data_IF_253446271477
#
_entry.id   IF_253446271477
#
_cell.length_a   1.000
_cell.length_b   1.000
_cell.length_c   1.000
_cell.angle_alpha   90.00
_cell.angle_beta   90.00
_cell.angle_gamma   90.00
#
_symmetry.space_group_name_H-M   'P 1'
#
loop_
_entity.id
_entity.type
_entity.pdbx_description
1 polymer ?
#
# COMPACT_ATOMS: atom_id res chain seq x y z
N UNK A 1 11.27 4.88 -25.56
CA UNK A 1 10.90 4.65 -24.66
C UNK A 1 12.15 4.92 -23.68
N UNK A 2 12.29 5.74 -22.46
CA UNK A 2 13.09 5.88 -21.73
C UNK A 2 12.33 4.58 -20.27
N UNK A 3 13.33 3.93 -20.11
CA UNK A 3 13.02 2.68 -18.96
C UNK A 3 11.97 3.43 -17.39
N UNK A 4 11.11 2.94 -17.20
CA UNK A 4 10.49 3.96 -15.79
C UNK A 4 11.52 3.46 -14.94
N UNK A 5 12.03 4.78 -14.68
CA UNK A 5 13.00 5.22 -13.32
C UNK A 5 12.91 4.34 -12.03
N UNK A 6 14.01 3.58 -11.43
CA UNK A 6 14.21 2.99 -10.24
C UNK A 6 13.65 3.56 -9.04
N UNK A 7 12.64 4.63 -9.50
CA UNK A 7 11.64 5.18 -8.35
C UNK A 7 10.46 4.88 -8.20
N UNK A 8 9.84 5.05 -6.71
CA UNK A 8 8.83 4.48 -5.92
C UNK A 8 8.33 5.64 -5.51
N UNK A 9 6.71 6.30 -5.67
CA UNK A 9 6.68 7.49 -4.95
C UNK A 9 5.51 7.28 -3.93
N UNK A 10 5.96 7.87 -2.73
CA UNK A 10 4.75 8.06 -1.90
C UNK A 10 4.20 9.14 -1.48
N UNK A 11 3.22 9.55 -1.67
CA UNK A 11 2.66 10.98 -1.33
C UNK A 11 2.11 11.26 -0.20
N UNK A 12 2.92 12.06 0.59
CA UNK A 12 3.01 12.86 1.68
C UNK A 12 4.06 13.54 1.92
N UNK A 13 4.58 14.70 2.74
CA UNK A 13 6.06 15.12 3.27
C UNK A 13 7.12 14.75 2.82
N UNK A 14 7.85 15.55 3.05
CA UNK A 14 9.37 14.57 2.33
C UNK A 14 9.97 14.41 3.58
N UNK A 15 9.75 14.39 4.83
CA UNK A 15 10.40 13.39 6.20
C UNK A 15 8.76 12.39 6.29
N UNK A 16 8.24 12.28 6.08
CA UNK A 16 7.17 11.03 6.17
C UNK A 16 7.91 9.77 5.91
N UNK A 17 7.29 8.54 6.35
CA UNK A 17 7.33 7.36 5.77
C UNK A 17 8.92 6.72 6.02
N UNK A 18 10.35 7.13 7.05
CA UNK A 18 11.28 6.97 7.50
C UNK A 18 11.27 4.98 7.46
N UNK A 19 10.19 4.29 7.70
CA UNK A 19 10.27 3.06 7.69
C UNK A 19 10.31 2.10 6.00
N UNK A 20 9.71 3.10 5.31
CA UNK A 20 9.09 2.55 3.75
C UNK A 20 10.07 2.73 3.02
N UNK A 21 10.82 4.24 3.27
CA UNK A 21 11.95 4.46 2.94
C UNK A 21 13.23 3.78 2.71
N UNK A 22 13.50 3.61 4.20
CA UNK A 22 14.76 2.34 4.74
C UNK A 22 14.46 0.80 3.60
N UNK A 23 13.09 0.55 3.84
CA UNK A 23 13.00 -0.46 2.80
C UNK A 23 13.47 -0.59 1.18
N UNK A 24 12.69 0.45 1.09
CA UNK A 24 12.89 0.62 -0.35
C UNK A 24 14.39 0.88 -1.20
N UNK A 25 14.80 1.21 -0.12
CA UNK A 25 16.28 1.36 -0.44
C UNK A 25 16.96 0.38 -0.33
N UNK A 26 16.97 -0.65 0.56
CA UNK A 26 17.51 -1.79 0.95
C UNK A 26 17.31 -3.13 -0.36
N UNK A 27 16.76 -2.84 -0.66
CA UNK A 27 16.16 -3.48 -2.37
C UNK A 27 17.13 -2.06 -3.84
N UNK A 28 16.81 -1.79 -3.29
CA UNK A 28 17.96 -0.94 -4.22
C UNK A 28 16.56 0.23 -5.06
N UNK A 29 15.61 0.68 -4.28
CA UNK A 29 15.03 1.53 -5.44
C UNK A 29 14.69 2.71 -4.66
N UNK A 30 14.61 3.69 -5.15
CA UNK A 30 14.80 5.08 -4.59
C UNK A 30 13.26 5.42 -4.14
N UNK A 31 12.91 5.90 -3.18
CA UNK A 31 11.81 6.59 -2.71
C UNK A 31 11.55 8.08 -2.99
N UNK A 32 10.64 8.37 -3.66
CA UNK A 32 9.86 9.94 -3.77
C UNK A 32 9.14 10.05 -3.25
N UNK A 33 9.22 10.85 -1.90
CA UNK A 33 8.18 11.32 -1.10
C UNK A 33 7.88 12.71 -1.25
N UNK A 34 6.27 13.25 -1.76
CA UNK A 34 5.99 14.89 -1.91
C UNK A 34 4.95 14.52 -2.10
N UNK A 35 3.99 15.59 -2.12
CA UNK A 35 2.88 16.24 -2.06
C UNK A 35 2.54 16.10 -3.79
N UNK A 36 3.45 16.94 -4.21
CA UNK A 36 3.57 17.07 -5.86
C UNK A 36 3.22 15.92 -6.44
N UNK A 37 1.85 15.92 -6.83
CA UNK A 37 1.18 15.02 -8.42
C UNK A 37 1.98 14.98 -9.49
N UNK A 38 2.53 15.88 -9.78
CA UNK A 38 3.60 16.08 -10.55
C UNK A 38 5.21 15.04 -11.06
N UNK A 39 5.82 15.35 -9.31
CA UNK A 39 6.69 13.96 -9.18
C UNK A 39 6.67 12.97 -9.40
N UNK A 40 4.79 12.23 -9.29
CA UNK A 40 4.47 11.01 -9.04
C UNK A 40 4.56 10.66 -10.46
N UNK A 41 3.95 11.24 -11.55
CA UNK A 41 3.95 11.01 -13.15
C UNK A 41 5.78 10.91 -13.57
N UNK A 42 6.35 11.20 -12.88
CA UNK A 42 7.88 10.62 -13.78
C UNK A 42 8.92 9.30 -13.04
N UNK A 43 7.99 8.89 -11.86
CA UNK A 43 8.21 8.15 -11.17
C UNK A 43 8.13 6.44 -11.72
N UNK A 44 8.64 5.34 -11.61
CA UNK A 44 8.62 4.06 -11.79
C UNK A 44 7.29 3.31 -11.21
N UNK A 45 7.31 3.83 -10.07
CA UNK A 45 6.22 2.51 -9.17
C UNK A 45 5.63 3.66 -7.98
N UNK A 46 4.62 3.21 -7.93
CA UNK A 46 3.76 3.50 -6.48
C UNK A 46 3.29 2.92 -5.27
N UNK A 47 3.44 3.56 -4.34
CA UNK A 47 3.53 2.44 -2.74
C UNK A 47 2.24 2.93 -2.42
N UNK A 48 1.43 2.39 -1.77
CA UNK A 48 0.40 3.06 -1.24
C UNK A 48 0.80 2.50 0.40
N UNK A 49 1.23 3.26 1.90
CA UNK A 49 1.19 3.04 2.92
C UNK A 49 0.04 3.02 3.78
N UNK A 50 0.40 2.32 4.87
CA UNK A 50 -0.65 2.30 6.39
C UNK A 50 -1.10 3.40 6.53
N UNK A 51 -2.39 3.58 7.07
CA UNK A 51 -2.61 4.82 7.46
C UNK A 51 -4.10 4.67 8.32
N UNK A 52 -4.91 5.93 8.29
CA UNK A 52 -6.30 5.44 8.98
C UNK A 52 -7.33 5.23 7.69
N UNK A 53 -8.81 4.96 8.63
CA UNK A 53 -9.45 4.55 8.21
C UNK A 53 -9.91 5.20 6.84
N UNK A 54 -10.98 4.48 5.64
CA UNK A 54 -11.36 4.46 4.24
C UNK A 54 -12.99 4.90 4.56
N UNK A 55 -13.63 5.67 4.83
CA UNK A 55 -14.94 5.64 4.83
C UNK A 55 -15.79 5.59 3.42
N UNK A 56 -16.17 7.00 3.27
CA UNK A 56 -17.01 6.55 1.89
C UNK A 56 -16.64 6.63 0.63
N UNK A 57 -15.27 7.18 0.30
CA UNK A 57 -14.65 7.45 -0.91
C UNK A 57 -12.97 7.75 -0.86
N UNK A 58 -12.08 7.40 -1.37
CA UNK A 58 -10.84 7.52 -1.55
C UNK A 58 -10.40 9.16 -1.38
N UNK A 59 -9.24 9.54 -1.07
CA UNK A 59 -8.95 10.73 -1.10
C UNK A 59 -8.96 11.03 -2.47
N UNK A 60 -9.13 12.49 -3.46
CA UNK A 60 -8.98 12.87 -4.48
C UNK A 60 -7.18 12.77 -5.08
N UNK A 61 -6.76 12.94 -4.29
CA UNK A 61 -4.71 12.65 -4.52
C UNK A 61 -4.68 11.67 -4.60
N UNK A 62 -5.23 10.42 -3.88
CA UNK A 62 -4.89 8.88 -3.85
C UNK A 62 -5.48 8.01 -5.10
N UNK A 63 -7.06 8.91 -5.36
CA UNK A 63 -7.86 8.52 -6.31
C UNK A 63 -7.14 8.93 -7.71
N UNK A 64 -6.63 10.15 -7.90
CA UNK A 64 -5.86 10.39 -9.03
C UNK A 64 -4.54 9.71 -9.09
N UNK A 65 -3.60 9.35 -8.15
CA UNK A 65 -2.21 8.39 -8.25
C UNK A 65 -2.91 7.11 -8.23
N UNK A 66 -3.72 6.24 -7.87
CA UNK A 66 -4.02 5.22 -8.74
C UNK A 66 -4.74 4.96 -10.41
N UNK A 67 -5.40 5.58 -10.71
CA UNK A 67 -5.69 6.04 -12.18
C UNK A 67 -4.50 6.49 -13.08
N UNK A 68 -3.59 7.30 -12.42
CA UNK A 68 -2.42 7.73 -13.16
C UNK A 68 -1.28 6.13 -13.73
N UNK A 69 -1.32 5.37 -12.53
CA UNK A 69 -0.28 4.45 -12.61
C UNK A 69 -0.85 3.22 -12.81
N UNK A 70 -1.92 2.51 -12.69
CA UNK A 70 -3.15 2.03 -13.49
C UNK A 70 -3.21 2.04 -15.05
N UNK A 71 -3.64 3.52 -15.22
CA UNK A 71 -3.90 3.37 -16.68
C UNK A 71 -2.52 3.20 -17.83
N UNK A 72 -1.37 3.28 -16.72
CA UNK A 72 -0.14 3.24 -17.99
C UNK A 72 0.44 1.87 -17.50
N UNK A 73 0.16 1.43 -16.83
CA UNK A 73 0.30 -0.24 -16.36
C UNK A 73 1.82 -0.14 -15.56
N UNK A 74 1.71 1.41 -14.40
CA UNK A 74 3.10 0.92 -13.47
C UNK A 74 3.17 -0.11 -12.43
N UNK A 75 3.63 -0.67 -11.91
CA UNK A 75 3.77 -1.36 -10.76
C UNK A 75 2.96 -0.26 -9.39
N UNK A 76 1.98 -1.06 -8.83
CA UNK A 76 1.57 -0.50 -7.42
C UNK A 76 1.28 -1.69 -6.64
N UNK A 77 2.27 -1.67 -4.94
CA UNK A 77 1.78 -1.61 -4.31
C UNK A 77 1.59 -1.51 -3.11
N UNK A 78 -0.02 -1.51 -2.24
CA UNK A 78 -1.04 -1.28 -1.34
C UNK A 78 -0.30 -2.44 0.15
N UNK A 79 0.33 -1.54 1.32
CA UNK A 79 0.27 -2.55 2.53
C UNK A 79 -0.59 -1.18 3.61
N UNK A 80 -1.53 -2.73 4.17
CA UNK A 80 -2.47 -2.35 5.19
C UNK A 80 -3.92 -1.53 4.42
N UNK A 81 -4.13 0.08 5.05
CA UNK A 81 -4.54 0.34 4.07
C UNK A 81 -4.38 1.19 2.79
N UNK A 82 -3.41 0.54 2.62
CA UNK A 82 -2.95 1.10 0.69
C UNK A 82 -3.77 -0.18 -0.01
N UNK A 83 -3.47 -1.16 0.26
CA UNK A 83 -4.13 -2.22 0.00
C UNK A 83 -6.04 -2.14 -0.17
N UNK A 84 -6.63 -2.13 0.90
CA UNK A 84 -7.68 -1.49 1.11
C UNK A 84 -8.13 -0.77 0.16
N UNK A 85 -7.38 0.65 -0.13
CA UNK A 85 -7.55 1.60 -1.03
C UNK A 85 -7.44 1.40 -2.35
N UNK A 86 -6.76 0.31 -2.79
CA UNK A 86 -6.23 -0.27 -4.19
C UNK A 86 -7.34 -1.44 -4.48
N UNK A 87 -8.24 -1.79 -3.47
CA UNK A 87 -9.31 -2.48 -3.39
C UNK A 87 -10.72 -1.72 -3.93
N UNK A 88 -10.33 -0.87 -3.38
CA UNK A 88 -11.72 -0.01 -3.38
C UNK A 88 -11.75 1.06 -4.96
N UNK A 89 -10.45 1.30 -5.19
CA UNK A 89 -10.20 1.46 -6.49
C UNK A 89 -11.20 1.07 -7.54
N UNK A 90 -10.48 -0.56 -7.22
CA UNK A 90 -10.90 -1.26 -7.80
C UNK A 90 -12.50 -1.76 -8.00
N UNK A 91 -13.53 -0.91 -7.01
CA UNK A 91 -14.69 -1.41 -7.41
C UNK A 91 -15.14 -2.32 -5.85
N UNK A 92 -14.33 -2.95 -5.02
CA UNK A 92 -13.98 -3.82 -4.10
C UNK A 92 -14.81 -2.80 -3.07
N UNK A 93 -15.13 -3.31 -1.27
CA UNK A 93 -15.88 -3.47 -0.31
C UNK A 93 -15.06 -3.47 0.58
N UNK A 94 -15.25 -2.57 1.54
CA UNK A 94 -14.32 -2.79 2.65
C UNK A 94 -15.72 -3.48 4.26
N UNK A 95 -14.89 -4.23 4.79
CA UNK A 95 -15.66 -4.78 6.44
C UNK A 95 -15.04 -4.15 7.47
N UNK A 96 -16.34 -2.92 8.27
CA UNK A 96 -15.68 -2.34 9.13
C UNK A 96 -15.78 -3.12 10.50
N UNK A 97 -14.75 -2.56 11.55
CA UNK A 97 -14.76 -3.27 13.19
C UNK A 97 -14.52 -4.82 12.92
N UNK A 98 -13.44 -5.57 12.06
CA UNK A 98 -13.08 -6.71 12.06
C UNK A 98 -12.65 -6.93 13.29
N UNK A 99 -13.11 -8.00 14.36
CA UNK A 99 -12.96 -8.37 15.75
C UNK A 99 -11.45 -9.41 15.60
N UNK A 100 -10.89 -9.26 16.72
CA UNK A 100 -9.34 -9.60 16.87
C UNK A 100 -8.41 -9.19 16.11
N UNK A 101 -7.91 -8.20 15.14
CA UNK A 101 -7.34 -7.92 14.15
C UNK A 101 -6.38 -6.47 14.70
N UNK A 102 -6.97 -5.84 15.98
CA UNK A 102 -6.43 -5.12 16.91
C UNK A 102 -6.47 -4.76 18.12
N UNK A 103 -5.22 -4.64 19.03
CA UNK A 103 -5.44 -4.42 20.21
C UNK A 103 -5.07 -3.16 20.79
N UNK A 104 -5.43 -2.99 22.00
CA UNK A 104 -4.94 -1.24 22.33
C UNK A 104 -3.57 -0.88 22.58
N UNK A 105 -2.73 -1.81 22.61
CA UNK A 105 -1.25 -1.67 23.10
C UNK A 105 -0.80 -2.75 22.35
N UNK A 106 -0.26 -2.21 21.03
CA UNK A 106 1.08 -3.63 19.71
C UNK A 106 -0.44 -3.88 18.84
N UNK A 107 0.38 -4.58 18.43
CA UNK A 107 0.33 -5.44 17.01
C UNK A 107 -0.28 -6.50 17.33
N UNK A 108 -0.57 -7.45 16.71
CA UNK A 108 -1.86 -8.53 16.73
C UNK A 108 -0.49 -9.92 16.02
N UNK A 109 0.08 -10.45 16.20
CA UNK A 109 0.88 -11.14 15.91
C UNK A 109 -0.16 -12.80 15.98
N UNK A 110 -0.75 -13.17 14.44
CA UNK A 110 -1.39 -14.84 14.50
C UNK A 110 -0.55 -15.40 12.41
N UNK A 111 -0.98 -16.57 12.97
CA UNK A 111 -0.85 -17.08 11.23
C UNK A 111 -2.08 -16.50 10.48
N UNK A 112 -1.36 -16.64 9.02
CA UNK A 112 -2.15 -16.82 8.09
C UNK A 112 -1.93 -17.53 6.75
N UNK A 113 -2.90 -17.33 5.86
CA UNK A 113 -2.59 -18.22 4.61
C UNK A 113 -2.35 -17.45 3.45
N UNK A 114 -1.27 -18.08 3.28
CA UNK A 114 -1.07 -17.79 1.49
C UNK A 114 -1.08 -18.83 0.51
N UNK A 115 -1.42 -18.07 -0.70
CA UNK A 115 -1.75 -18.67 -2.00
C UNK A 115 -1.09 -18.40 -3.53
N UNK A 116 -1.31 -19.19 -4.31
CA UNK A 116 -0.54 -18.83 -5.63
C UNK A 116 0.65 -18.56 -5.31
N UNK A 117 1.04 -17.09 -6.16
CA UNK A 117 2.56 -16.40 -6.09
C UNK A 117 3.24 -16.26 -4.51
N UNK A 118 2.08 -15.62 -4.01
CA UNK A 118 2.49 -15.22 -2.64
C UNK A 118 2.95 -16.42 -1.82
N UNK A 119 2.52 -17.81 -1.67
CA UNK A 119 2.44 -18.65 -1.51
C UNK A 119 4.40 -19.19 -1.61
N UNK A 120 4.47 -19.13 -2.76
CA UNK A 120 5.81 -19.19 -2.85
C UNK A 120 6.89 -18.19 -2.28
N UNK A 121 6.50 -17.33 -2.52
CA UNK A 121 7.59 -16.59 -1.89
C UNK A 121 7.64 -16.30 -0.40
N UNK A 122 6.26 -16.28 0.77
CA UNK A 122 6.49 -16.22 1.69
C UNK A 122 6.11 -17.89 2.53
N UNK A 123 5.65 -19.01 1.75
CA UNK A 123 5.63 -20.24 2.41
C UNK A 123 3.92 -20.25 2.52
N UNK A 124 3.45 -21.44 2.88
CA UNK A 124 2.07 -21.06 2.84
C UNK A 124 1.13 -21.12 3.83
N UNK A 125 1.52 -20.98 4.85
CA UNK A 125 1.23 -20.32 6.50
C UNK A 125 2.28 -19.11 7.23
N UNK A 126 2.38 -18.23 6.83
CA UNK A 126 3.47 -17.14 7.50
C UNK A 126 2.64 -16.65 8.59
N UNK A 127 3.78 -16.05 9.41
CA UNK A 127 2.83 -15.45 10.66
C UNK A 127 3.12 -13.58 10.60
N UNK A 128 2.08 -13.42 10.55
CA UNK A 128 1.80 -11.79 10.40
C UNK A 128 1.38 -10.94 11.40
N UNK A 129 1.75 -9.97 11.24
CA UNK A 129 1.27 -8.99 12.04
C UNK A 129 0.22 -7.72 11.67
N UNK A 130 -0.73 -7.79 12.57
CA UNK A 130 -1.90 -7.42 12.21
C UNK A 130 -2.40 -5.73 13.21
N UNK A 131 -2.70 -4.70 13.00
CA UNK A 131 -2.76 -3.81 13.59
C UNK A 131 -4.18 -3.03 12.59
N UNK A 132 -5.38 -3.60 12.51
CA UNK A 132 -6.25 -2.33 11.88
C UNK A 132 -7.57 -3.41 12.18
N UNK A 133 -8.34 -2.45 11.89
CA UNK A 133 -9.80 -2.86 12.29
C UNK A 133 -10.41 -2.91 10.91
N UNK A 134 -10.66 -2.38 9.76
CA UNK A 134 -11.07 -2.43 8.52
C UNK A 134 -9.98 -3.27 7.59
N UNK A 135 -11.28 -4.10 6.86
CA UNK A 135 -10.41 -5.21 6.15
C UNK A 135 -11.08 -5.44 4.75
N UNK A 136 -10.65 -5.93 3.66
CA UNK A 136 -11.13 -6.19 2.37
C UNK A 136 -12.58 -7.13 2.55
N UNK A 137 -13.59 -6.58 2.04
CA UNK A 137 -14.78 -7.62 1.92
C UNK A 137 -14.92 -8.44 0.72
N UNK A 138 -14.85 -7.58 -0.71
CA UNK A 138 -15.01 -7.85 -1.75
C UNK A 138 -14.07 -7.54 -2.74
#
# INVERSE_FOLDING_TARGET
MAKPANTVFLYGEPWDYANYRLALEAVGLRPVVSRSLMAALACGGLLLPGGGDIHDRLPPEEAFLLRAFWEVRRPILGICRGMQALNVFRGGTLRDDLPSHQIPEGDMVHPSRAEGPLAALLGPCPTVTSSHHQAVDR
#
